data_IF_683078709022
#
_entry.id   IF_683078709022
#
_cell.length_a   1.000
_cell.length_b   1.000
_cell.length_c   1.000
_cell.angle_alpha   90.00
_cell.angle_beta   90.00
_cell.angle_gamma   90.00
#
_symmetry.space_group_name_H-M   'P 1'
#
loop_
_entity.id
_entity.type
_entity.pdbx_description
1 polymer ?
#
# COMPACT_ATOMS: atom_id res chain seq x y z
N UNK A 1 23.34 17.23 5.35
CA UNK A 1 22.54 16.94 5.85
C UNK A 1 21.70 15.66 4.93
N UNK A 2 20.98 14.97 5.66
CA UNK A 2 20.73 13.90 4.53
C UNK A 2 18.84 13.83 5.08
N UNK A 3 18.36 14.21 3.87
CA UNK A 3 16.88 14.19 3.64
C UNK A 3 17.27 12.93 3.44
N UNK A 4 16.09 12.17 4.06
CA UNK A 4 15.75 11.03 4.50
C UNK A 4 14.33 10.55 3.56
N UNK A 5 14.29 10.60 2.23
CA UNK A 5 12.75 10.17 1.62
C UNK A 5 11.90 8.57 1.60
N UNK A 6 11.34 8.79 2.39
CA UNK A 6 10.39 7.15 2.49
C UNK A 6 10.33 6.92 0.95
N UNK A 7 11.88 6.06 0.15
CA UNK A 7 11.22 5.55 -1.11
C UNK A 7 10.72 3.77 -0.57
N UNK A 8 8.87 3.76 -0.82
CA UNK A 8 9.34 2.36 -0.67
C UNK A 8 9.49 1.43 -2.34
N UNK A 9 10.55 1.40 -2.49
CA UNK A 9 11.29 0.88 -3.68
C UNK A 9 11.84 -0.21 -2.91
N UNK A 10 11.68 -1.42 -2.81
CA UNK A 10 12.20 -2.23 -1.97
C UNK A 10 13.58 -2.65 -2.69
N UNK A 11 14.58 -2.57 -1.36
CA UNK A 11 16.43 -3.24 -2.23
C UNK A 11 15.94 -4.12 -3.37
N UNK A 12 16.47 -3.92 -4.63
CA UNK A 12 16.53 -4.67 -5.50
C UNK A 12 16.84 -6.32 -5.43
N UNK A 13 17.25 -6.38 -4.52
CA UNK A 13 17.02 -8.02 -3.78
C UNK A 13 15.90 -8.37 -3.39
N UNK A 14 15.26 -7.66 -2.88
CA UNK A 14 13.76 -8.36 -1.98
C UNK A 14 12.70 -8.16 -3.40
N UNK A 15 12.73 -9.39 -4.20
CA UNK A 15 12.12 -9.82 -4.71
C UNK A 15 10.08 -9.74 -4.04
N UNK A 16 10.47 -10.17 -3.24
CA UNK A 16 8.88 -9.66 -2.29
C UNK A 16 9.65 -9.90 -0.98
N UNK A 17 8.10 -9.12 -0.34
CA UNK A 17 8.55 -8.83 1.06
C UNK A 17 6.63 -9.10 1.61
N UNK A 18 6.65 -10.00 2.92
CA UNK A 18 5.42 -10.47 3.15
C UNK A 18 5.52 -10.97 4.60
N UNK A 19 4.38 -10.48 5.32
CA UNK A 19 4.63 -9.99 7.17
C UNK A 19 2.68 -9.90 7.14
N UNK A 20 2.65 -10.34 8.38
CA UNK A 20 1.06 -10.22 8.86
C UNK A 20 1.36 -8.86 9.28
N UNK A 21 -0.30 -8.30 9.78
CA UNK A 21 -0.63 -6.97 9.84
C UNK A 21 -2.14 -7.31 10.60
N UNK A 22 -1.92 -6.69 11.77
CA UNK A 22 -3.13 -6.67 12.80
C UNK A 22 -4.03 -5.47 12.66
N UNK A 23 -5.11 -5.45 12.03
CA UNK A 23 -6.12 -4.47 11.86
C UNK A 23 -7.43 -4.36 12.21
N UNK A 24 -7.91 -3.64 12.70
CA UNK A 24 -9.36 -3.46 13.06
C UNK A 24 -10.16 -5.24 13.92
N UNK A 25 -9.12 -5.92 14.66
CA UNK A 25 -8.99 -7.45 15.21
C UNK A 25 -9.41 -8.38 14.51
N UNK A 26 -8.59 -8.51 13.25
CA UNK A 26 -8.83 -9.13 12.29
C UNK A 26 -7.18 -9.08 11.59
N UNK A 27 -6.53 -10.25 11.18
CA UNK A 27 -4.96 -10.38 11.04
C UNK A 27 -5.18 -10.64 9.35
N UNK A 28 -4.01 -9.51 8.75
CA UNK A 28 -4.25 -9.32 7.32
C UNK A 28 -2.68 -10.28 6.74
N UNK A 29 -2.73 -10.99 5.88
CA UNK A 29 -1.40 -11.35 5.67
C UNK A 29 -1.35 -10.08 3.77
N UNK A 30 -0.41 -9.71 4.36
CA UNK A 30 0.53 -8.48 3.34
C UNK A 30 1.54 -9.06 2.36
N UNK A 31 1.46 -9.12 1.52
CA UNK A 31 2.23 -9.42 0.46
C UNK A 31 2.82 -8.44 -0.67
N UNK A 32 4.03 -7.61 -0.90
CA UNK A 32 3.97 -7.27 -1.51
C UNK A 32 5.92 -7.40 -2.41
N UNK A 33 5.27 -7.41 -3.61
CA UNK A 33 6.52 -6.92 -4.76
C UNK A 33 6.87 -5.78 -5.41
N UNK A 34 7.76 -5.46 -6.05
CA UNK A 34 8.40 -4.59 -6.98
C UNK A 34 7.13 -3.53 -7.58
N UNK A 35 5.98 -4.67 -8.18
CA UNK A 35 4.64 -3.67 -8.93
C UNK A 35 3.47 -3.88 -8.14
N UNK A 36 3.17 -4.64 -7.46
CA UNK A 36 2.18 -5.19 -6.56
C UNK A 36 2.00 -5.56 -5.18
N UNK A 37 0.95 -4.99 -4.79
CA UNK A 37 0.60 -5.65 -3.04
C UNK A 37 -0.98 -6.75 -3.25
N UNK A 38 -0.45 -7.48 -2.45
CA UNK A 38 -1.55 -8.64 -2.52
C UNK A 38 -1.99 -8.75 -0.96
N UNK A 39 -3.06 -8.59 -0.27
CA UNK A 39 -3.53 -8.42 0.97
C UNK A 39 -4.53 -9.24 0.62
N UNK A 40 -4.70 -10.51 1.68
CA UNK A 40 -5.10 -11.21 2.37
C UNK A 40 -5.74 -11.18 3.74
N UNK A 41 -7.68 -11.61 3.84
CA UNK A 41 -7.86 -11.73 5.12
C UNK A 41 -8.54 -12.70 5.51
N UNK A 42 -9.34 -13.10 6.72
CA UNK A 42 -10.45 -14.02 6.75
C UNK A 42 -11.89 -13.26 6.98
N UNK A 43 -12.14 -12.45 6.99
CA UNK A 43 -12.97 -11.42 7.37
C UNK A 43 -12.59 -10.01 6.34
N UNK A 44 -13.92 -9.82 5.91
CA UNK A 44 -14.40 -8.51 5.18
C UNK A 44 -13.29 -6.99 6.34
N UNK A 45 -12.40 -6.38 5.38
CA UNK A 45 -12.14 -5.59 6.10
C UNK A 45 -11.82 -4.36 5.45
N UNK A 46 -11.97 -2.79 6.02
CA UNK A 46 -11.96 -1.81 5.28
C UNK A 46 -10.16 -0.69 5.64
N UNK A 47 -9.50 -0.80 4.83
CA UNK A 47 -8.06 -0.11 5.20
C UNK A 47 -7.95 1.10 4.16
N UNK A 48 -7.20 2.18 4.48
CA UNK A 48 -6.28 2.90 3.43
C UNK A 48 -4.82 2.64 2.50
N UNK A 49 -5.05 2.48 1.57
CA UNK A 49 -4.24 2.10 1.13
C UNK A 49 -3.74 3.53 -0.24
N UNK A 50 -2.24 3.94 0.38
CA UNK A 50 -1.77 5.24 -0.46
C UNK A 50 -2.85 6.33 -0.23
N UNK A 51 -4.03 6.36 1.03
CA UNK A 51 -5.05 7.16 0.84
C UNK A 51 -6.61 6.75 0.37
N UNK A 52 -6.36 5.99 -0.78
CA UNK A 52 -7.55 5.41 -0.90
C UNK A 52 -7.58 4.41 -0.08
N UNK A 53 -9.54 4.29 -0.12
CA UNK A 53 -9.89 3.69 0.69
C UNK A 53 -10.61 2.44 -0.23
N UNK A 54 -9.91 1.16 0.54
CA UNK A 54 -10.29 -0.23 -0.15
C UNK A 54 -11.24 -0.84 0.94
N UNK A 55 -11.80 -1.95 0.32
CA UNK A 55 -12.04 -3.02 1.18
C UNK A 55 -12.24 -4.49 0.73
N UNK A 56 -11.69 -5.35 1.13
CA UNK A 56 -10.98 -6.57 1.30
C UNK A 56 -11.80 -7.60 1.95
N UNK A 57 -12.65 -8.56 0.84
CA UNK A 57 -13.07 -9.72 1.86
C UNK A 57 -12.26 -10.97 1.65
N UNK A 58 -11.64 -11.45 1.16
CA UNK A 58 -10.58 -12.55 0.96
C UNK A 58 -9.35 -12.28 0.44
N UNK A 59 -9.24 -12.10 -0.70
CA UNK A 59 -8.16 -11.55 -1.52
C UNK A 59 -8.58 -10.49 -1.69
N UNK A 60 -7.57 -9.65 -2.33
CA UNK A 60 -7.82 -8.41 -3.14
C UNK A 60 -6.03 -8.36 -3.65
N UNK A 61 -5.56 -7.85 -5.10
CA UNK A 61 -4.22 -7.67 -5.95
C UNK A 61 -4.08 -6.76 -6.24
N UNK A 62 -3.40 -5.47 -5.86
CA UNK A 62 -3.35 -4.37 -6.24
C UNK A 62 -2.34 -3.60 -6.88
N UNK A 63 -2.14 -3.38 -8.30
CA UNK A 63 -0.92 -2.90 -8.68
C UNK A 63 -0.36 -1.32 -8.04
N UNK A 64 1.10 -1.21 -7.59
CA UNK A 64 1.63 -0.04 -6.48
C UNK A 64 1.44 1.17 -7.88
N UNK A 65 1.83 1.12 -9.18
CA UNK A 65 1.57 1.79 -9.66
C UNK A 65 -0.02 2.98 -9.84
N UNK A 66 -0.74 2.10 -9.52
CA UNK A 66 -2.32 2.88 -9.51
C UNK A 66 -1.88 3.93 -8.47
N UNK A 67 -1.73 3.75 -7.58
CA UNK A 67 -1.03 4.26 -6.32
C UNK A 67 -0.36 5.49 -6.33
N UNK A 68 1.10 5.25 -6.80
CA UNK A 68 1.92 6.10 -7.29
C UNK A 68 1.64 7.45 -7.49
N UNK A 69 0.88 7.38 -8.27
CA UNK A 69 0.23 8.36 -9.93
C UNK A 69 -0.93 9.60 -8.19
N UNK A 70 -1.74 8.62 -7.48
CA UNK A 70 -2.51 9.14 -6.85
C UNK A 70 -1.88 10.39 -5.78
N UNK A 71 -1.03 10.30 -5.27
CA UNK A 71 -0.39 11.08 -4.63
C UNK A 71 0.48 12.22 -5.03
N UNK A 72 0.59 12.09 -6.04
CA UNK A 72 1.36 13.56 -7.07
C UNK A 72 0.01 14.27 -7.37
N UNK A 73 -0.79 13.98 -7.99
CA UNK A 73 -2.42 14.75 -8.06
C UNK A 73 -3.02 15.70 -6.68
N UNK A 74 -2.46 14.79 -5.52
CA UNK A 74 -3.23 15.41 -4.50
C UNK A 74 -2.60 16.28 -3.96
N UNK A 75 -1.33 16.58 -4.07
CA UNK A 75 0.03 17.49 -3.91
C UNK A 75 0.07 18.66 -4.81
N UNK A 76 -0.65 18.48 -5.53
CA UNK A 76 -0.64 19.90 -6.58
C UNK A 76 -2.23 20.58 -6.40
N UNK A 77 -2.97 19.93 -5.68
CA UNK A 77 -4.60 20.60 -5.32
C UNK A 77 -3.84 21.34 -3.72
N UNK A 78 -3.40 20.87 -3.38
CA UNK A 78 -3.06 21.45 -2.13
C UNK A 78 -2.22 22.30 -2.05
N UNK A 79 -1.30 22.66 -3.05
CA UNK A 79 -0.28 23.83 -2.98
C UNK A 79 -0.85 25.10 -3.74
N UNK A 80 -1.81 25.18 -4.20
CA UNK A 80 -2.46 26.29 -4.99
C UNK A 80 -4.07 26.33 -4.68
N UNK A 81 -4.21 27.29 -4.07
CA UNK A 81 -5.33 28.59 -3.85
C UNK A 81 -4.91 29.76 -2.86
#
# INVERSE_FOLDING_TARGET
MTVNAFNPALPEQWQQLSFPLFWQGCELQVTLDAQRIAIRTSAPVSLRLNGQLITVAEESVFCLGDFYFALQWDRYQTSGG
#
